data_IF_619917990172
#
_entry.id   IF_619917990172
#
_cell.length_a   1.000
_cell.length_b   1.000
_cell.length_c   1.000
_cell.angle_alpha   90.00
_cell.angle_beta   90.00
_cell.angle_gamma   90.00
#
_symmetry.space_group_name_H-M   'P 1'
#
loop_
_entity.id
_entity.type
_entity.pdbx_description
1 polymer ?
#
# COMPACT_ATOMS: atom_id res chain seq x y z
N UNK A 1 -23.58 24.98 17.03
CA UNK A 1 -21.76 26.01 17.37
C UNK A 1 -20.76 24.76 17.41
N UNK A 2 -20.32 24.05 16.48
CA UNK A 2 -19.29 22.81 16.59
C UNK A 2 -18.17 24.24 16.43
N UNK A 3 -17.43 24.12 17.66
CA UNK A 3 -16.46 25.22 17.24
C UNK A 3 -15.29 25.13 16.46
N UNK A 4 -14.78 25.73 15.72
CA UNK A 4 -13.70 25.56 14.25
C UNK A 4 -12.23 25.28 15.37
N UNK A 5 -12.30 25.63 16.49
CA UNK A 5 -11.31 24.59 17.82
C UNK A 5 -11.14 23.35 17.24
N UNK A 6 -11.73 22.30 16.43
CA UNK A 6 -11.70 21.01 16.16
C UNK A 6 -11.03 21.30 14.60
N UNK A 7 -11.04 22.38 13.99
CA UNK A 7 -10.07 22.73 12.85
C UNK A 7 -8.13 22.51 12.88
N UNK A 8 -8.07 23.10 14.22
CA UNK A 8 -6.79 23.39 14.04
C UNK A 8 -5.85 22.28 14.96
N UNK A 9 -6.27 21.09 14.70
CA UNK A 9 -5.77 20.18 14.51
C UNK A 9 -4.98 19.38 13.21
N UNK A 10 -4.68 20.10 12.15
CA UNK A 10 -4.42 19.67 10.96
C UNK A 10 -3.34 20.58 10.67
N UNK A 11 -2.23 20.60 11.40
CA UNK A 11 -1.12 20.43 11.24
C UNK A 11 -0.46 19.60 10.45
N UNK A 12 -0.76 19.75 9.54
CA UNK A 12 -0.29 18.01 8.54
C UNK A 12 1.23 18.73 8.15
N UNK A 13 1.59 19.33 8.43
CA UNK A 13 2.81 19.81 7.29
C UNK A 13 4.05 19.66 8.97
N UNK A 14 3.71 19.08 10.05
CA UNK A 14 4.30 18.78 11.07
C UNK A 14 4.39 17.57 11.32
N UNK A 15 3.54 16.49 11.21
CA UNK A 15 2.99 14.98 11.14
C UNK A 15 3.51 14.26 10.41
N UNK A 16 4.60 14.28 9.33
CA UNK A 16 5.13 13.97 7.92
C UNK A 16 4.76 12.47 8.35
N UNK A 17 4.08 11.56 7.35
CA UNK A 17 3.81 10.15 7.79
C UNK A 17 5.41 9.42 7.47
N UNK A 18 5.90 8.84 8.62
CA UNK A 18 6.56 8.13 8.31
C UNK A 18 6.63 6.81 8.06
N UNK A 19 8.29 6.12 7.04
CA UNK A 19 7.42 5.16 5.94
C UNK A 19 7.07 4.03 6.56
N UNK A 20 6.18 3.27 6.14
CA UNK A 20 5.74 1.76 6.38
C UNK A 20 6.73 1.02 6.85
N UNK A 21 8.00 0.89 6.61
CA UNK A 21 8.99 0.04 6.41
C UNK A 21 9.87 0.32 7.80
N UNK A 22 9.50 1.53 9.10
CA UNK A 22 10.03 1.39 9.97
C UNK A 22 9.03 1.00 10.87
N UNK A 23 9.19 0.44 11.73
CA UNK A 23 8.25 0.03 13.15
C UNK A 23 7.65 0.43 13.44
N UNK A 24 7.94 2.20 14.25
CA UNK A 24 7.30 3.12 13.97
C UNK A 24 6.15 3.46 13.37
N UNK A 25 6.84 4.42 11.83
CA UNK A 25 6.17 4.14 10.68
C UNK A 25 4.90 3.37 10.57
N UNK A 26 5.05 1.63 10.77
CA UNK A 26 4.20 0.61 10.09
C UNK A 26 2.61 1.22 11.33
N UNK A 27 3.66 1.21 12.70
CA UNK A 27 1.99 1.47 13.87
C UNK A 27 1.67 2.42 13.89
N UNK A 28 2.00 3.61 13.26
CA UNK A 28 1.37 4.62 13.33
C UNK A 28 0.34 4.55 11.85
N UNK A 29 0.77 3.78 10.95
CA UNK A 29 -0.36 3.23 9.82
C UNK A 29 -1.34 2.49 10.51
N UNK A 30 -0.90 1.74 11.53
CA UNK A 30 -2.12 0.65 11.87
C UNK A 30 -2.84 1.59 12.45
N UNK A 31 -2.44 2.69 13.41
CA UNK A 31 -2.81 2.98 14.74
C UNK A 31 -4.03 4.03 13.66
N UNK A 32 -3.57 4.29 12.71
CA UNK A 32 -4.43 5.69 11.77
C UNK A 32 -5.63 5.26 11.25
N UNK A 33 -6.72 6.28 12.10
CA UNK A 33 -7.97 5.77 11.59
C UNK A 33 -8.11 6.39 10.07
N UNK A 34 -9.34 5.59 9.44
CA UNK A 34 -9.43 6.20 8.23
C UNK A 34 -9.47 7.80 8.23
N UNK A 35 -9.44 8.47 7.32
CA UNK A 35 -9.25 9.71 7.07
C UNK A 35 -11.31 10.21 6.84
N UNK A 36 -11.96 10.72 7.91
CA UNK A 36 -12.91 11.12 7.91
C UNK A 36 -13.28 12.80 8.36
N UNK A 37 -13.56 13.30 6.71
CA UNK A 37 -13.55 14.89 6.90
C UNK A 37 -15.21 14.90 7.05
N UNK A 38 -15.95 16.12 7.27
CA UNK A 38 -17.47 16.15 7.04
C UNK A 38 -17.53 17.43 6.38
N UNK A 39 -18.34 17.34 5.75
CA UNK A 39 -18.63 18.89 5.27
C UNK A 39 -19.13 19.55 5.79
N UNK A 40 -19.06 21.01 5.78
CA UNK A 40 -20.28 21.87 6.43
C UNK A 40 -21.29 22.16 5.53
N UNK A 41 -22.18 22.39 6.60
CA UNK A 41 -23.62 22.88 5.81
C UNK A 41 -23.47 23.82 4.96
N UNK A 42 -24.26 23.87 3.23
CA UNK A 42 -24.16 25.44 2.81
C UNK A 42 -24.54 26.77 2.95
N UNK A 43 -24.81 26.87 4.11
CA UNK A 43 -25.30 28.35 4.89
C UNK A 43 -23.81 28.23 6.08
N UNK A 44 -23.49 27.61 6.73
CA UNK A 44 -21.96 27.69 7.52
C UNK A 44 -20.88 27.85 6.79
N UNK A 45 -20.65 27.27 5.54
CA UNK A 45 -19.81 27.28 4.67
C UNK A 45 -19.95 28.87 3.56
N UNK A 46 -20.76 29.15 3.66
CA UNK A 46 -20.86 30.26 2.85
C UNK A 46 -20.71 31.91 4.01
N UNK A 47 -21.25 31.70 5.48
CA UNK A 47 -20.55 32.15 6.27
C UNK A 47 -19.27 32.69 6.90
N UNK A 48 -18.01 31.57 6.25
CA UNK A 48 -16.82 31.87 6.53
C UNK A 48 -16.19 33.15 6.55
N UNK A 49 -15.43 33.30 7.25
CA UNK A 49 -14.17 33.88 6.92
C UNK A 49 -13.39 33.70 6.05
N UNK A 50 -12.70 34.76 5.18
CA UNK A 50 -11.50 34.22 4.68
C UNK A 50 -10.39 32.99 5.26
N UNK A 51 -10.00 33.80 6.48
CA UNK A 51 -9.02 33.08 7.41
C UNK A 51 -9.31 31.29 7.38
N UNK A 52 -10.83 31.35 7.95
CA UNK A 52 -11.65 30.19 8.03
C UNK A 52 -11.69 29.17 7.14
N UNK A 53 -12.16 29.68 6.25
CA UNK A 53 -12.29 29.12 4.84
C UNK A 53 -10.62 28.74 4.18
N UNK A 54 -9.76 29.51 4.67
CA UNK A 54 -8.40 28.93 4.12
C UNK A 54 -7.91 27.51 4.78
N UNK A 55 -8.24 27.97 5.93
CA UNK A 55 -7.99 26.76 7.36
C UNK A 55 -8.72 25.26 6.55
N UNK A 56 -10.45 26.07 6.43
CA UNK A 56 -11.37 24.71 5.89
C UNK A 56 -10.96 23.81 4.47
N UNK A 57 -10.27 24.79 3.97
CA UNK A 57 -10.26 23.99 2.31
C UNK A 57 -8.41 23.51 2.20
N UNK A 58 -7.79 24.21 3.53
CA UNK A 58 -6.73 23.30 3.54
C UNK A 58 -6.84 21.83 3.95
N UNK A 59 -7.77 21.31 5.53
CA UNK A 59 -8.40 20.46 5.98
C UNK A 59 -8.73 19.28 4.99
N UNK A 60 -9.40 19.95 3.55
CA UNK A 60 -10.08 19.09 2.89
C UNK A 60 -8.99 18.93 1.78
N UNK A 61 -8.03 19.81 1.26
CA UNK A 61 -6.85 19.36 0.36
C UNK A 61 -6.26 18.00 1.17
N UNK A 62 -5.64 17.83 2.32
CA UNK A 62 -5.13 16.97 3.17
C UNK A 62 -6.00 15.97 3.16
N UNK A 63 -7.43 15.85 3.23
CA UNK A 63 -8.34 14.66 3.62
C UNK A 63 -7.91 14.23 1.95
N UNK A 64 -8.17 15.24 0.43
CA UNK A 64 -7.63 14.55 -0.65
C UNK A 64 -6.31 13.91 -0.86
N UNK A 65 -5.48 14.78 -0.49
CA UNK A 65 -3.87 14.34 -0.31
C UNK A 65 -3.71 13.00 -0.04
N UNK A 66 -4.31 12.53 0.77
CA UNK A 66 -4.42 11.09 2.20
C UNK A 66 -5.44 10.17 0.85
N UNK A 67 -4.58 8.78 0.52
CA UNK A 67 -4.75 8.12 0.41
C UNK A 67 -5.85 7.60 0.80
N UNK A 68 -7.94 7.63 0.53
CA UNK A 68 -8.47 7.24 1.17
C UNK A 68 -8.16 5.45 0.37
N UNK A 69 -8.09 4.61 1.21
CA UNK A 69 -8.21 2.76 1.10
C UNK A 69 -9.81 2.53 0.31
N UNK A 70 -10.32 2.53 -0.51
CA UNK A 70 -11.37 1.79 -0.89
C UNK A 70 -11.14 0.18 -1.01
N UNK A 71 -12.15 -0.48 -0.24
CA UNK A 71 -11.76 -2.22 -0.26
C UNK A 71 -12.23 -2.86 -2.15
N UNK A 72 -11.34 -3.41 -2.55
CA UNK A 72 -11.49 -4.32 -3.69
C UNK A 72 -11.58 -6.11 -3.27
N UNK A 73 -11.71 -6.25 -4.21
CA UNK A 73 -11.71 -7.68 -4.61
C UNK A 73 -10.25 -8.15 -4.36
N UNK A 74 -9.18 -7.64 -4.94
CA UNK A 74 -7.63 -7.29 -4.82
C UNK A 74 -7.14 -7.93 -3.10
N UNK A 75 -7.63 -6.52 -2.59
CA UNK A 75 -7.47 -6.73 -1.01
C UNK A 75 -8.34 -8.15 -0.19
N UNK A 76 -9.47 -8.10 -1.05
CA UNK A 76 -10.34 -9.01 -0.24
C UNK A 76 -9.65 -10.89 -0.21
N UNK A 77 -9.26 -10.73 -1.31
CA UNK A 77 -8.51 -12.24 -1.66
C UNK A 77 -7.47 -12.47 -1.22
N UNK A 78 -6.54 -11.36 -1.66
CA UNK A 78 -5.32 -11.08 -0.72
C UNK A 78 -5.11 -11.20 1.31
N UNK A 79 -6.06 -10.66 1.73
CA UNK A 79 -6.39 -10.85 2.86
C UNK A 79 -7.13 -11.94 3.27
N UNK A 80 -7.57 -12.71 2.72
CA UNK A 80 -8.25 -13.99 2.85
C UNK A 80 -7.64 -15.06 3.11
N UNK A 81 -6.40 -15.30 1.96
CA UNK A 81 -5.48 -16.34 1.50
C UNK A 81 -4.37 -15.66 2.41
N UNK A 82 -3.39 -14.64 2.60
CA UNK A 82 -2.86 -14.47 3.67
C UNK A 82 -3.13 -14.80 4.99
N UNK A 83 -4.47 -14.79 5.66
CA UNK A 83 -4.79 -15.24 6.69
C UNK A 83 -4.96 -16.66 6.74
N UNK A 84 -5.65 -17.39 5.98
CA UNK A 84 -5.53 -18.07 5.54
C UNK A 84 -4.00 -19.14 5.79
N UNK A 85 -3.28 -18.46 4.64
CA UNK A 85 -1.50 -19.01 5.21
C UNK A 85 -1.15 -18.74 7.13
N UNK A 86 -1.29 -18.10 7.63
CA UNK A 86 -0.96 -17.53 8.79
C UNK A 86 -1.16 -19.05 9.28
N UNK A 87 -2.89 -19.17 9.38
CA UNK A 87 -3.16 -20.10 10.13
C UNK A 87 -2.94 -21.61 10.02
N UNK A 88 -2.85 -21.81 8.63
CA UNK A 88 -2.00 -23.35 8.39
C UNK A 88 -0.39 -23.59 8.68
N UNK A 89 0.29 -21.98 8.52
CA UNK A 89 1.84 -21.93 9.13
C UNK A 89 1.59 -22.36 10.75
N UNK A 90 0.88 -22.29 11.64
CA UNK A 90 0.75 -22.25 13.29
C UNK A 90 1.61 -23.55 13.95
N UNK A 91 1.63 -24.58 13.13
CA UNK A 91 2.13 -25.59 13.52
C UNK A 91 3.66 -26.61 12.87
N UNK A 92 3.59 -25.60 11.78
CA UNK A 92 5.04 -25.86 10.92
C UNK A 92 5.82 -25.42 11.38
N UNK A 93 6.42 -26.84 11.35
CA UNK A 93 7.75 -26.54 12.21
C UNK A 93 9.51 -26.59 11.03
N UNK A 94 9.10 -26.26 9.64
CA UNK A 94 9.85 -26.48 8.46
C UNK A 94 9.76 -24.91 7.65
N UNK A 95 10.07 -25.25 6.69
CA UNK A 95 9.73 -23.71 5.86
C UNK A 95 8.07 -23.95 5.11
N UNK A 96 7.78 -22.72 5.74
CA UNK A 96 5.46 -22.54 5.74
C UNK A 96 5.50 -22.32 4.01
N UNK A 97 4.11 -22.33 3.69
CA UNK A 97 3.80 -21.77 2.40
C UNK A 97 3.65 -20.11 2.63
N UNK A 98 4.49 -19.53 1.22
CA UNK A 98 4.06 -18.02 0.88
C UNK A 98 3.00 -17.75 0.23
N UNK A 99 2.93 -16.56 0.27
CA UNK A 99 2.15 -15.80 -1.24
C UNK A 99 2.60 -14.98 -2.03
N UNK A 100 2.73 -14.98 -3.21
CA UNK A 100 3.37 -13.88 -3.81
C UNK A 100 1.77 -13.18 -4.58
N UNK A 101 1.95 -12.15 -4.58
CA UNK A 101 1.52 -10.92 -5.26
C UNK A 101 1.94 -10.42 -6.55
N UNK A 102 1.57 -10.59 -7.77
CA UNK A 102 2.21 -10.15 -8.86
C UNK A 102 1.15 -9.59 -9.92
N UNK A 103 1.39 -8.13 -10.36
CA UNK A 103 0.77 -7.74 -11.19
C UNK A 103 1.58 -5.92 -11.98
N UNK A 104 1.30 -5.59 -13.03
CA UNK A 104 1.78 -4.48 -13.23
C UNK A 104 1.43 -3.44 -12.44
N UNK A 105 2.84 -2.21 -12.68
CA UNK A 105 2.95 -1.01 -11.73
C UNK A 105 1.29 -0.32 -11.73
N UNK A 106 0.83 0.39 -10.44
CA UNK A 106 -0.32 0.82 -9.99
C UNK A 106 -1.44 0.19 -10.46
N UNK A 107 -1.73 -1.21 -9.94
CA UNK A 107 -2.90 -2.10 -9.60
C UNK A 107 -3.11 -2.58 -8.34
N UNK A 108 -2.60 -1.40 -7.62
CA UNK A 108 -2.80 -1.32 -5.82
C UNK A 108 -2.25 -2.48 -5.21
N UNK A 109 -1.47 -3.48 -5.44
CA UNK A 109 -0.60 -4.53 -4.52
C UNK A 109 -0.71 -3.94 -3.69
N UNK A 110 0.70 -2.87 -3.47
CA UNK A 110 1.03 -2.61 -1.89
C UNK A 110 0.30 -1.86 -1.35
N UNK A 111 -1.23 -1.66 -1.64
CA UNK A 111 -2.15 -1.18 -0.83
C UNK A 111 -2.61 -2.18 0.07
N UNK A 112 -2.89 -3.30 -1.09
CA UNK A 112 -3.61 -4.59 -0.51
C UNK A 112 -2.70 -5.04 0.40
N UNK A 113 -1.52 -5.47 0.24
CA UNK A 113 -0.53 -6.02 1.60
C UNK A 113 -0.44 -5.06 2.55
N UNK A 114 -0.31 -4.14 2.60
CA UNK A 114 -0.63 -3.07 3.85
C UNK A 114 -1.27 -3.47 4.51
N UNK A 115 -2.85 -3.81 3.85
CA UNK A 115 -4.18 -4.08 4.75
C UNK A 115 -4.43 -4.90 5.05
N UNK A 116 -3.60 -6.23 3.98
CA UNK A 116 -3.90 -7.33 5.00
C UNK A 116 -2.57 -7.43 6.19
N UNK A 117 -1.43 -6.90 5.88
CA UNK A 117 -0.53 -6.55 7.50
C UNK A 117 -1.48 -6.19 8.41
N UNK A 118 -1.94 -4.59 7.82
CA UNK A 118 -3.22 -3.76 9.32
C UNK A 118 -3.83 -4.72 9.69
N UNK A 119 -4.70 -4.96 8.92
CA UNK A 119 -6.25 -6.45 9.07
C UNK A 119 -5.60 -7.31 10.51
N UNK A 120 -4.38 -8.35 10.30
CA UNK A 120 -3.29 -9.12 10.76
C UNK A 120 -2.77 -8.28 11.82
N UNK A 121 -2.42 -7.56 12.33
CA UNK A 121 -1.96 -6.85 13.38
C UNK A 121 -3.05 -6.36 14.27
N UNK A 122 -4.05 -5.70 13.95
CA UNK A 122 -5.18 -5.40 14.57
C UNK A 122 -6.14 -6.36 15.25
N UNK A 123 -6.13 -7.60 14.83
CA UNK A 123 -6.65 -8.88 14.97
C UNK A 123 -5.27 -9.48 15.64
N UNK A 124 -4.46 -9.30 15.94
CA UNK A 124 -3.39 -9.80 16.75
C UNK A 124 -3.07 -8.88 18.19
N UNK A 125 -3.29 -7.99 17.72
CA UNK A 125 -3.50 -6.59 19.48
C UNK A 125 -4.70 -7.28 20.41
N UNK A 126 -6.37 -7.57 19.00
CA UNK A 126 -7.21 -7.63 19.86
C UNK A 126 -7.18 -9.11 20.70
N UNK A 127 -6.42 -9.84 20.28
CA UNK A 127 -6.19 -11.19 20.57
C UNK A 127 -5.38 -11.51 22.11
N UNK A 128 -4.34 -10.57 21.99
CA UNK A 128 -3.10 -10.33 22.52
C UNK A 128 -3.94 -9.15 23.37
N UNK A 129 -4.36 -8.66 24.17
CA UNK A 129 -4.26 -7.12 24.57
C UNK A 129 -3.49 -7.01 25.55
N UNK A 130 -3.14 -5.22 25.44
CA UNK A 130 -1.64 -4.96 26.32
C UNK A 130 -0.10 -5.86 26.22
N UNK A 131 -0.12 -6.76 25.17
CA UNK A 131 1.12 -7.27 24.46
C UNK A 131 2.21 -6.49 23.61
N UNK A 132 2.53 -5.48 24.23
CA UNK A 132 3.36 -4.51 23.01
C UNK A 132 4.82 -4.94 22.69
N UNK A 133 5.26 -6.22 23.54
CA UNK A 133 6.38 -6.90 22.91
C UNK A 133 6.36 -7.74 21.32
N UNK A 134 5.06 -7.63 20.88
CA UNK A 134 4.82 -8.39 19.50
C UNK A 134 4.88 -7.38 18.61
N UNK A 135 5.33 -7.73 17.79
CA UNK A 135 5.72 -7.17 16.00
C UNK A 135 5.13 -8.43 15.26
N UNK A 136 3.60 -8.35 15.27
CA UNK A 136 2.99 -9.49 13.90
C UNK A 136 3.28 -9.62 12.85
N UNK A 137 3.82 -8.03 12.17
CA UNK A 137 4.26 -7.83 11.00
C UNK A 137 5.47 -6.83 10.60
N UNK A 138 6.15 -7.35 9.83
CA UNK A 138 7.20 -6.82 9.08
C UNK A 138 6.69 -6.31 8.00
N UNK A 139 7.13 -5.28 7.27
CA UNK A 139 7.09 -4.55 6.14
C UNK A 139 8.50 -4.17 5.92
N UNK A 140 9.16 -4.48 4.66
CA UNK A 140 10.21 -4.12 3.77
C UNK A 140 10.17 -4.40 2.54
N UNK A 141 10.79 -3.54 2.00
CA UNK A 141 10.97 -3.28 0.62
C UNK A 141 12.02 -3.53 -0.01
N UNK A 142 12.61 -4.25 -1.00
CA UNK A 142 13.77 -5.25 -1.30
C UNK A 142 14.42 -4.04 -2.00
N UNK A 143 15.80 -3.76 -1.88
CA UNK A 143 16.59 -2.72 -2.34
C UNK A 143 17.22 -3.18 -3.21
N UNK A 144 16.60 -2.11 -4.59
CA UNK A 144 17.79 -2.12 -5.72
C UNK A 144 19.00 -2.27 -5.94
N UNK A 145 19.08 -2.75 -6.86
CA UNK A 145 20.42 -3.73 -7.15
C UNK A 145 20.77 -4.43 -5.50
N UNK A 146 20.01 -5.46 -5.11
CA UNK A 146 20.37 -5.71 -4.14
C UNK A 146 21.21 -6.68 -3.74
N UNK A 147 21.89 -6.39 -2.60
CA UNK A 147 22.76 -7.43 -1.89
C UNK A 147 22.20 -8.33 -0.26
N UNK A 148 22.35 -9.58 -0.33
CA UNK A 148 22.02 -10.20 1.03
C UNK A 148 22.23 -9.37 2.20
N UNK A 149 23.11 -8.50 2.46
CA UNK A 149 23.53 -7.25 3.32
C UNK A 149 22.64 -6.37 3.45
N UNK A 150 22.12 -5.93 2.16
CA UNK A 150 21.37 -4.76 1.95
C UNK A 150 20.29 -5.39 2.15
N UNK A 151 19.77 -6.87 1.67
CA UNK A 151 18.28 -6.71 2.44
C UNK A 151 18.17 -7.33 4.23
N UNK A 152 19.17 -7.29 4.40
CA UNK A 152 19.39 -7.86 6.42
C UNK A 152 19.04 -6.46 7.02
N UNK A 153 20.09 -5.30 6.19
CA UNK A 153 20.00 -4.33 6.95
C UNK A 153 18.73 -3.44 6.38
N UNK A 154 17.84 -3.90 5.53
CA UNK A 154 16.42 -3.20 5.41
C UNK A 154 15.26 -4.17 6.54
N UNK A 155 15.72 -5.24 7.41
CA UNK A 155 14.96 -5.90 8.40
C UNK A 155 15.65 -5.16 9.66
N UNK A 156 16.54 -5.16 9.64
CA UNK A 156 17.16 -4.19 10.87
C UNK A 156 16.74 -2.78 11.23
N UNK A 157 16.55 -2.04 9.98
CA UNK A 157 16.34 -0.22 9.84
C UNK A 157 14.58 -1.07 10.29
N UNK A 158 14.10 -1.62 9.86
CA UNK A 158 12.33 -1.61 10.18
C UNK A 158 12.26 -2.04 11.49
N UNK A 159 13.16 -2.57 12.37
CA UNK A 159 13.08 -2.79 13.93
C UNK A 159 13.68 -2.07 14.70
N UNK A 160 14.62 -0.58 13.78
CA UNK A 160 14.92 0.06 14.68
C UNK A 160 16.46 -0.50 15.56
N UNK A 161 17.06 -1.59 15.26
CA UNK A 161 18.31 -2.48 15.92
C UNK A 161 19.00 -1.03 15.54
N UNK A 162 19.80 -0.52 16.47
CA UNK A 162 21.03 0.18 16.89
C UNK A 162 21.99 0.00 15.80
N UNK A 163 22.65 1.30 15.51
CA UNK A 163 23.71 1.10 14.33
C UNK A 163 24.49 -0.21 14.08
N UNK A 164 23.94 -1.11 13.52
CA UNK A 164 24.91 -1.78 13.20
C UNK A 164 26.20 -1.95 12.89
N UNK A 165 27.13 -2.39 13.28
CA UNK A 165 29.00 -2.19 13.40
C UNK A 165 29.03 -2.29 11.90
N UNK A 166 29.46 -1.47 11.17
CA UNK A 166 30.11 -1.33 9.63
C UNK A 166 30.90 -2.95 9.55
N UNK A 167 31.54 -3.38 10.91
CA UNK A 167 32.43 -4.92 10.64
C UNK A 167 31.46 -5.78 10.63
N UNK A 168 30.38 -5.65 11.26
CA UNK A 168 29.29 -7.14 11.59
C UNK A 168 28.94 -7.90 9.87
N UNK A 169 28.98 -9.04 9.69
CA UNK A 169 28.93 -9.22 8.34
C UNK A 169 27.74 -9.83 8.01
N UNK A 170 26.82 -10.17 6.95
CA UNK A 170 25.66 -10.61 6.90
C UNK A 170 24.86 -11.72 8.01
N UNK A 171 25.93 -12.48 8.19
CA UNK A 171 24.61 -13.88 9.30
C UNK A 171 24.86 -13.23 10.52
N UNK A 172 25.92 -12.08 10.90
CA UNK A 172 25.75 -11.81 12.30
C UNK A 172 24.73 -10.95 12.45
N UNK A 173 24.12 -9.89 11.35
CA UNK A 173 22.88 -8.73 11.08
C UNK A 173 21.53 -10.01 10.94
N UNK A 174 21.71 -11.19 10.04
CA UNK A 174 20.39 -12.04 9.94
C UNK A 174 19.82 -12.54 10.96
N UNK A 175 21.12 -13.23 12.26
CA UNK A 175 20.31 -14.02 13.34
C UNK A 175 20.13 -13.45 14.39
N UNK A 176 20.72 -11.59 14.52
CA UNK A 176 20.17 -10.91 15.22
C UNK A 176 18.86 -10.09 14.85
N UNK A 177 18.32 -10.11 13.43
CA UNK A 177 16.98 -10.11 12.64
C UNK A 177 16.00 -11.26 13.24
N UNK A 178 16.54 -12.52 12.98
CA UNK A 178 16.58 -13.57 13.35
C UNK A 178 15.56 -13.64 14.44
N UNK A 179 16.35 -13.64 15.89
CA UNK A 179 16.22 -13.83 17.06
C UNK A 179 15.39 -12.71 17.69
N UNK A 180 15.50 -11.42 17.23
CA UNK A 180 14.23 -10.43 17.57
C UNK A 180 12.76 -10.40 16.82
N UNK A 181 12.94 -11.20 15.56
CA UNK A 181 11.60 -11.08 15.05
C UNK A 181 10.91 -12.43 15.73
N UNK A 182 11.63 -13.82 16.21
CA UNK A 182 11.31 -14.72 17.12
C UNK A 182 10.91 -14.36 18.33
N UNK A 183 11.47 -13.43 19.06
CA UNK A 183 11.00 -12.95 20.60
C UNK A 183 10.14 -12.36 20.35
N UNK A 184 9.86 -11.21 19.25
CA UNK A 184 8.90 -10.39 19.06
C UNK A 184 7.24 -11.41 18.36
N UNK A 185 7.52 -12.20 18.41
CA UNK A 185 6.44 -13.30 17.41
C UNK A 185 5.90 -12.42 16.35
N UNK A 186 6.51 -12.84 15.29
CA UNK A 186 6.01 -11.97 14.05
C UNK A 186 5.52 -13.38 13.51
N UNK A 187 4.28 -12.90 12.92
CA UNK A 187 3.04 -13.50 11.97
C UNK A 187 3.69 -13.64 10.72
N UNK A 188 4.04 -12.07 9.95
CA UNK A 188 3.88 -12.09 8.98
C UNK A 188 5.36 -11.10 8.17
N UNK A 189 5.86 -11.47 7.54
CA UNK A 189 6.70 -11.20 6.71
C UNK A 189 6.47 -10.80 5.28
N UNK A 190 6.15 -9.02 5.24
CA UNK A 190 5.94 -8.81 4.15
C UNK A 190 7.38 -8.26 3.14
N UNK A 191 7.65 -9.02 2.05
CA UNK A 191 9.09 -8.48 1.34
C UNK A 191 8.08 -7.43 -0.12
N UNK A 192 8.26 -5.85 -0.27
CA UNK A 192 7.71 -5.52 -1.35
C UNK A 192 8.69 -5.49 -2.21
N UNK A 193 8.30 -4.81 -3.92
CA UNK A 193 9.00 -4.29 -5.10
C UNK A 193 10.14 -5.69 -5.20
N UNK A 194 10.08 -6.92 -4.75
CA UNK A 194 10.55 -8.32 -5.07
C UNK A 194 11.17 -8.60 -6.74
N UNK A 195 10.29 -7.69 -7.51
CA UNK A 195 11.15 -7.57 -8.75
C UNK A 195 12.51 -6.97 -8.86
N UNK A 196 12.92 -6.12 -8.07
CA UNK A 196 14.01 -5.24 -7.74
C UNK A 196 15.53 -6.50 -7.71
N UNK A 197 14.40 -8.08 -7.45
CA UNK A 197 16.10 -8.91 -7.62
C UNK A 197 16.31 -9.18 -9.33
N UNK A 198 17.30 -9.21 -9.68
CA UNK A 198 17.72 -10.03 -10.85
C UNK A 198 18.60 -11.00 -10.65
N UNK A 199 18.07 -11.99 -10.61
CA UNK A 199 17.87 -13.41 -10.50
C UNK A 199 19.02 -13.99 -11.46
N UNK A 200 19.01 -13.50 -12.99
CA UNK A 200 19.86 -13.85 -13.49
C UNK A 200 21.85 -13.03 -13.32
N UNK A 201 21.66 -12.81 -12.28
CA UNK A 201 23.30 -12.10 -12.00
C UNK A 201 23.16 -13.28 -10.38
N UNK A 202 24.67 -13.37 -9.99
CA UNK A 202 25.07 -13.93 -9.03
C UNK A 202 24.86 -12.88 -7.80
N UNK A 203 24.70 -11.80 -7.96
CA UNK A 203 24.22 -11.07 -6.69
C UNK A 203 22.51 -11.60 -6.40
N UNK A 204 21.70 -11.20 -7.14
CA UNK A 204 20.33 -11.87 -7.38
C UNK A 204 20.02 -13.53 -6.54
N UNK A 205 21.36 -13.90 -7.13
CA UNK A 205 21.34 -15.90 -7.05
C UNK A 205 21.48 -15.59 -4.95
N UNK A 206 22.25 -14.92 -4.91
CA UNK A 206 22.80 -14.62 -3.05
C UNK A 206 21.74 -14.37 -2.32
N UNK A 207 21.10 -13.38 -3.07
CA UNK A 207 19.71 -12.40 -2.45
C UNK A 207 18.22 -13.76 -2.48
N UNK A 208 18.49 -14.20 -3.25
CA UNK A 208 17.39 -15.39 -3.13
C UNK A 208 17.82 -16.63 -2.31
N UNK A 209 18.76 -16.97 -2.12
CA UNK A 209 19.64 -17.54 -1.02
C UNK A 209 19.23 -17.04 0.34
N UNK A 210 19.81 -16.13 0.23
CA UNK A 210 19.36 -15.38 1.76
C UNK A 210 17.46 -15.37 2.14
N UNK A 211 16.94 -15.06 1.17
CA UNK A 211 15.63 -14.67 1.24
C UNK A 211 15.10 -16.16 1.90
N UNK A 212 15.47 -17.34 1.65
CA UNK A 212 15.72 -18.65 1.63
C UNK A 212 15.99 -18.90 3.12
N UNK A 213 17.43 -18.26 3.51
CA UNK A 213 17.52 -18.43 4.67
C UNK A 213 16.31 -17.88 5.92
N UNK A 214 15.81 -16.71 5.54
CA UNK A 214 14.82 -16.21 6.19
C UNK A 214 13.81 -16.91 6.79
N UNK A 215 13.32 -17.14 5.42
CA UNK A 215 11.62 -18.29 5.53
C UNK A 215 12.21 -19.47 6.07
N UNK A 216 13.76 -19.98 6.02
CA UNK A 216 13.52 -21.63 7.13
C UNK A 216 13.89 -21.01 8.56
N UNK A 217 14.14 -20.05 8.87
CA UNK A 217 14.76 -19.36 10.20
C UNK A 217 14.09 -18.54 10.58
N UNK A 218 12.67 -18.42 10.33
CA UNK A 218 11.58 -17.11 10.52
C UNK A 218 10.56 -17.95 11.20
N UNK A 219 9.54 -18.18 12.07
CA UNK A 219 8.73 -18.99 12.52
C UNK A 219 6.98 -18.42 11.68
N UNK A 220 7.29 -17.61 10.36
CA UNK A 220 6.73 -16.35 10.01
C UNK A 220 6.07 -16.86 8.59
N UNK A 221 4.97 -16.20 8.01
CA UNK A 221 4.39 -16.58 6.80
C UNK A 221 4.98 -15.09 5.82
N UNK A 222 5.79 -15.69 4.50
CA UNK A 222 6.12 -14.79 3.60
C UNK A 222 5.47 -14.11 2.87
N UNK A 223 5.16 -13.05 2.41
CA UNK A 223 4.53 -12.33 1.06
C UNK A 223 5.01 -11.64 0.46
N UNK A 224 5.26 -11.69 -0.68
CA UNK A 224 6.04 -11.08 -1.54
C UNK A 224 5.23 -10.78 -2.61
N UNK A 225 5.82 -9.21 -3.06
CA UNK A 225 5.25 -8.26 -4.11
C UNK A 225 6.07 -7.80 -5.17
N UNK A 226 5.42 -7.55 -6.33
CA UNK A 226 6.16 -7.43 -7.29
C UNK A 226 5.78 -7.34 -8.65
N UNK A 227 6.36 -6.35 -9.68
CA UNK A 227 5.71 -6.40 -10.85
C UNK A 227 6.51 -7.60 -12.06
N UNK A 228 4.98 -8.41 -12.54
CA UNK A 228 5.50 -9.19 -13.40
C UNK A 228 6.21 -10.35 -12.66
N UNK A 229 6.26 -10.98 -11.47
CA UNK A 229 7.61 -11.54 -10.70
C UNK A 229 7.62 -12.91 -11.97
N UNK A 230 7.04 -13.09 -12.41
CA UNK A 230 6.87 -14.63 -13.37
C UNK A 230 7.79 -14.11 -14.27
N UNK A 231 7.88 -13.11 -14.79
CA UNK A 231 8.88 -12.47 -15.90
C UNK A 231 10.18 -12.61 -15.75
N UNK A 232 10.20 -11.60 -14.13
CA UNK A 232 11.76 -10.68 -13.63
C UNK A 232 12.67 -12.14 -13.28
N UNK A 233 12.86 -13.22 -13.93
CA UNK A 233 13.13 -14.61 -13.21
C UNK A 233 13.14 -15.24 -12.53
N UNK A 234 12.27 -14.50 -11.23
CA UNK A 234 12.11 -14.61 -9.97
C UNK A 234 12.09 -16.03 -9.59
N UNK A 235 10.70 -16.57 -10.62
CA UNK A 235 10.54 -18.45 -10.54
C UNK A 235 11.14 -19.03 -11.59
N UNK A 236 12.34 -18.72 -11.76
CA UNK A 236 12.60 -19.16 -13.11
C UNK A 236 14.31 -20.00 -12.37
N UNK A 237 15.04 -20.98 -13.24
CA UNK A 237 15.84 -21.84 -12.82
C UNK A 237 15.60 -22.77 -11.03
N UNK A 238 16.53 -23.70 -11.17
CA UNK A 238 16.31 -23.96 -9.84
C UNK A 238 16.08 -23.78 -8.42
N UNK A 239 16.70 -22.33 -8.08
CA UNK A 239 16.47 -22.33 -7.26
C UNK A 239 15.26 -20.76 -7.01
N UNK A 240 14.93 -20.34 -7.89
CA UNK A 240 13.85 -19.09 -8.39
C UNK A 240 12.35 -20.50 -8.13
N UNK A 241 12.31 -21.84 -8.34
CA UNK A 241 11.42 -22.63 -8.15
C UNK A 241 11.52 -23.56 -6.91
N UNK A 242 12.27 -22.87 -6.05
CA UNK A 242 12.07 -23.78 -4.38
C UNK A 242 11.48 -22.58 -4.17
N UNK A 243 11.34 -21.40 -3.82
CA UNK A 243 11.56 -20.06 -3.42
C UNK A 243 9.41 -19.91 -3.85
N UNK A 244 9.25 -20.30 -4.86
CA UNK A 244 7.87 -20.24 -5.55
C UNK A 244 7.13 -21.45 -5.59
N UNK A 245 8.21 -22.61 -5.75
CA UNK A 245 6.88 -24.36 -5.22
C UNK A 245 6.43 -24.25 -4.53
N UNK A 246 6.29 -22.95 -3.34
CA UNK A 246 5.55 -23.87 -1.68
C UNK A 246 5.02 -22.05 -1.76
N UNK A 247 4.93 -20.70 -2.71
CA UNK A 247 3.77 -19.55 -2.33
C UNK A 247 2.47 -20.01 -3.66
N UNK A 248 1.89 -19.52 -2.64
CA UNK A 248 0.05 -19.20 -3.46
C UNK A 248 0.78 -18.07 -4.79
N UNK A 249 -0.16 -18.15 -5.72
CA UNK A 249 0.04 -16.45 -6.31
C UNK A 249 -1.17 -15.88 -6.36
N UNK A 250 -1.08 -14.95 -6.47
CA UNK A 250 -2.49 -14.02 -6.41
C UNK A 250 -1.87 -12.73 -7.56
N UNK A 251 -2.52 -12.74 -9.09
CA UNK A 251 -2.46 -11.79 -9.84
C UNK A 251 -3.22 -10.73 -9.46
N UNK A 252 -2.79 -9.04 -9.70
CA UNK A 252 -3.22 -8.05 -9.50
C UNK A 252 -3.23 -7.44 -11.16
N UNK A 253 -4.55 -7.07 -11.82
CA UNK A 253 -4.47 -6.84 -13.21
C UNK A 253 -5.45 -4.87 -13.29
N UNK A 254 -5.65 -4.38 -14.55
CA UNK A 254 -6.09 -3.42 -14.56
C UNK A 254 -7.92 -4.13 -13.83
N UNK A 255 -9.01 -3.28 -14.11
CA UNK A 255 -10.19 -3.62 -14.17
C UNK A 255 -10.79 -3.68 -14.96
N UNK A 256 -11.14 -4.45 -15.85
CA UNK A 256 -12.17 -4.45 -16.75
C UNK A 256 -13.49 -3.77 -16.68
N UNK A 257 -13.74 -3.20 -18.12
CA UNK A 257 -14.82 -2.08 -17.87
C UNK A 257 -15.98 -2.75 -17.59
N UNK A 258 -16.54 -3.13 -16.43
CA UNK A 258 -17.33 -3.91 -15.85
C UNK A 258 -18.06 -3.24 -14.74
N UNK A 259 -18.95 -4.33 -14.08
CA UNK A 259 -19.89 -3.90 -12.80
C UNK A 259 -18.67 -3.63 -11.28
N UNK A 260 -17.73 -4.30 -11.67
CA UNK A 260 -16.58 -3.85 -10.45
C UNK A 260 -15.69 -2.37 -10.64
N UNK A 261 -15.67 -2.65 -12.08
CA UNK A 261 -15.16 -0.97 -12.08
C UNK A 261 -16.35 -0.09 -11.47
N UNK A 262 -17.34 0.19 -12.05
CA UNK A 262 -18.20 1.09 -11.74
C UNK A 262 -18.52 1.10 -10.00
N UNK A 263 -18.24 0.02 -9.49
CA UNK A 263 -18.57 -0.53 -8.23
C UNK A 263 -17.24 0.89 -7.75
N UNK A 264 -15.97 0.71 -8.08
CA UNK A 264 -14.42 0.97 -7.89
C UNK A 264 -14.80 2.92 -7.72
N UNK A 265 -15.66 2.95 -8.77
CA UNK A 265 -15.80 4.79 -9.09
C UNK A 265 -16.44 5.00 -8.05
N UNK A 266 -17.46 4.23 -8.14
CA UNK A 266 -18.84 5.33 -6.71
C UNK A 266 -18.10 5.11 -5.75
N UNK A 267 -16.98 3.89 -5.28
CA UNK A 267 -16.57 4.21 -3.95
C UNK A 267 -15.40 5.40 -3.74
N UNK A 268 -14.41 5.35 -4.82
CA UNK A 268 -14.16 6.37 -4.62
C UNK A 268 -14.81 7.81 -4.78
N UNK A 269 -15.71 8.12 -5.68
CA UNK A 269 -16.33 9.39 -5.44
C UNK A 269 -16.91 9.61 -3.76
N UNK A 270 -17.62 8.47 -3.58
CA UNK A 270 -18.30 8.71 -2.13
C UNK A 270 -17.40 9.32 -0.87
N UNK A 271 -15.34 9.30 -1.38
CA UNK A 271 -14.67 9.69 -0.88
C UNK A 271 -14.51 11.56 -0.67
N UNK A 272 -15.21 11.71 -1.89
CA UNK A 272 -15.43 13.47 -1.98
C UNK A 272 -15.67 13.80 -1.29
N UNK A 273 -14.91 15.20 -1.28
CA UNK A 273 -15.53 16.60 -0.16
C UNK A 273 -15.67 17.66 -0.43
N UNK A 274 -16.50 17.90 -1.70
CA UNK A 274 -16.52 18.76 -2.79
C UNK A 274 -18.07 19.32 -2.27
N UNK A 275 -18.37 20.62 -2.31
CA UNK A 275 -19.59 21.27 -1.91
C UNK A 275 -20.27 21.05 -3.20
N UNK A 276 -19.82 21.32 -4.30
CA UNK A 276 -21.09 21.24 -5.89
C UNK A 276 -20.92 19.64 -6.50
N UNK A 277 -20.30 19.00 -5.42
CA UNK A 277 -20.06 17.71 -7.05
C UNK A 277 -21.41 16.84 -6.68
N UNK A 278 -22.18 16.36 -7.77
CA UNK A 278 -23.23 15.53 -7.38
C UNK A 278 -22.76 14.01 -7.41
N UNK A 279 -23.56 13.30 -6.55
CA UNK A 279 -22.95 11.87 -6.67
C UNK A 279 -23.69 11.17 -7.80
N UNK A 280 -22.60 10.37 -7.91
CA UNK A 280 -22.47 9.42 -9.37
C UNK A 280 -22.37 10.32 -10.96
N UNK A 281 -22.06 11.07 -11.00
CA UNK A 281 -21.50 11.94 -11.86
C UNK A 281 -20.39 10.93 -12.35
N UNK A 282 -19.48 11.12 -11.66
CA UNK A 282 -18.16 10.09 -12.11
C UNK A 282 -18.43 8.55 -12.34
N UNK A 283 -19.91 8.27 -11.68
CA UNK A 283 -20.21 6.62 -12.26
C UNK A 283 -20.43 6.60 -13.41
N UNK A 284 -21.39 8.00 -14.22
CA UNK A 284 -21.77 7.97 -15.26
C UNK A 284 -20.93 8.23 -16.25
N UNK A 285 -19.38 8.59 -15.52
CA UNK A 285 -18.45 8.72 -16.77
C UNK A 285 -17.44 7.75 -16.63
N UNK A 286 -17.69 6.54 -15.77
CA UNK A 286 -16.95 4.84 -16.10
C UNK A 286 -16.28 4.82 -16.92
N UNK A 287 -16.73 5.07 -17.91
CA UNK A 287 -16.57 4.28 -19.15
C UNK A 287 -15.29 5.42 -19.79
N UNK A 288 -15.44 6.39 -19.40
CA UNK A 288 -14.62 7.35 -19.96
C UNK A 288 -13.24 7.34 -18.88
N UNK A 289 -13.52 7.18 -17.74
CA UNK A 289 -11.77 6.83 -16.48
C UNK A 289 -11.76 5.35 -16.54
N UNK A 290 -12.38 4.67 -17.15
CA UNK A 290 -11.95 3.36 -17.53
C UNK A 290 -10.38 3.65 -19.12
N UNK A 291 -11.31 4.28 -19.57
CA UNK A 291 -10.08 4.41 -20.66
C UNK A 291 -9.07 5.37 -20.61
N UNK A 292 -9.71 6.28 -20.12
CA UNK A 292 -8.45 7.76 -19.76
C UNK A 292 -7.44 6.56 -18.71
N UNK A 293 -7.58 6.21 -17.84
CA UNK A 293 -6.63 5.18 -16.67
C UNK A 293 -6.01 3.67 -17.38
N UNK A 294 -6.62 3.10 -18.44
CA UNK A 294 -6.67 1.84 -18.77
C UNK A 294 -7.10 1.04 -17.80
N UNK A 295 -8.14 1.12 -16.84
CA UNK A 295 -8.86 0.31 -15.77
C UNK A 295 -7.49 0.34 -14.63
N UNK A 296 -6.62 1.12 -14.29
CA UNK A 296 -5.49 1.18 -13.55
C UNK A 296 -6.52 2.00 -12.10
N UNK A 297 -6.47 1.29 -11.03
CA UNK A 297 -7.02 2.08 -9.92
C UNK A 297 -5.40 2.93 -9.17
N UNK A 298 -4.69 2.99 -9.42
CA UNK A 298 -3.18 3.73 -8.87
C UNK A 298 -3.70 4.86 -10.18
N UNK A 299 -3.71 4.78 -10.76
CA UNK A 299 -4.02 5.67 -12.06
C UNK A 299 -5.42 6.51 -11.90
N UNK A 300 -6.64 5.60 -11.44
CA UNK A 300 -7.78 6.22 -11.28
C UNK A 300 -7.74 7.14 -9.92
N UNK A 301 -7.08 6.56 -8.90
CA UNK A 301 -6.70 7.37 -7.57
C UNK A 301 -6.06 8.50 -7.72
N UNK A 302 -4.90 8.64 -8.75
CA UNK A 302 -4.37 10.08 -8.85
C UNK A 302 -5.42 10.62 -9.36
N UNK A 303 -6.10 10.57 -10.37
CA UNK A 303 -7.24 11.30 -11.29
C UNK A 303 -7.94 12.20 -10.31
N UNK A 304 -8.81 11.05 -9.54
CA UNK A 304 -9.88 11.70 -8.98
C UNK A 304 -9.34 12.15 -7.79
N UNK A 305 -8.24 12.62 -7.24
CA UNK A 305 -8.02 12.96 -6.62
C UNK A 305 -7.07 14.30 -6.59
N UNK A 306 -6.60 14.72 -8.21
CA UNK A 306 -5.69 15.27 -8.37
C UNK A 306 -7.31 16.30 -9.03
N UNK A 307 -7.82 15.92 -9.56
CA UNK A 307 -8.85 16.65 -10.07
C UNK A 307 -9.93 17.12 -8.83
N UNK A 308 -10.05 16.65 -7.65
CA UNK A 308 -10.68 16.73 -6.30
C UNK A 308 -10.05 18.54 -6.17
N UNK A 309 -8.73 18.41 -5.86
CA UNK A 309 -7.83 19.50 -5.68
C UNK A 309 -7.53 20.35 -6.08
N UNK A 310 -7.99 20.53 -7.23
CA UNK A 310 -7.52 21.40 -8.77
C UNK A 310 -9.69 22.42 -8.61
N UNK A 311 -10.16 21.31 -8.42
CA UNK A 311 -11.79 22.22 -8.41
C UNK A 311 -11.47 22.68 -6.54
N UNK A 312 -10.86 22.73 -5.89
CA UNK A 312 -11.19 23.10 -4.51
C UNK A 312 -10.01 24.79 -4.90
N UNK A 313 -8.94 24.71 -5.48
CA UNK A 313 -7.75 25.67 -5.88
C UNK A 313 -8.82 26.70 -6.96
N UNK A 314 -9.11 26.26 -7.86
CA UNK A 314 -10.17 27.15 -8.39
C UNK A 314 -11.63 27.30 -8.53
N UNK A 315 -11.97 26.87 -7.05
CA UNK A 315 -13.14 27.47 -6.38
C UNK A 315 -14.55 26.39 -7.34
N UNK A 316 -14.24 25.74 -8.36
CA UNK A 316 -15.36 25.39 -9.14
C UNK A 316 -16.17 24.14 -8.21
N UNK A 317 -15.72 23.36 -7.09
CA UNK A 317 -16.08 22.73 -5.93
C UNK A 317 -17.27 21.37 -6.87
N UNK A 318 -16.69 20.76 -8.50
CA UNK A 318 -16.70 19.67 -8.76
C UNK A 318 -15.87 19.19 -9.74
N UNK A 319 -16.07 18.09 -10.11
CA UNK A 319 -15.08 17.49 -11.52
C UNK A 319 -16.24 17.02 -12.59
N UNK A 320 -15.16 17.46 -13.60
CA UNK A 320 -15.88 17.51 -14.79
C UNK A 320 -15.29 16.89 -15.39
N UNK A 321 -15.45 16.54 -17.13
CA UNK A 321 -14.63 15.88 -17.61
C UNK A 321 -13.44 16.68 -18.25
N UNK A 322 -13.71 17.63 -18.70
CA UNK A 322 -12.91 18.79 -19.05
C UNK A 322 -11.52 19.15 -18.28
N UNK A 323 -11.98 19.37 -16.92
CA UNK A 323 -10.76 19.06 -15.62
C UNK A 323 -10.23 18.11 -15.77
N UNK A 324 -10.36 16.51 -16.01
CA UNK A 324 -9.70 15.35 -15.80
C UNK A 324 -8.75 15.68 -17.24
N UNK A 325 -9.18 16.03 -18.31
CA UNK A 325 -8.48 16.07 -19.21
C UNK A 325 -7.28 16.71 -19.20
N UNK A 326 -6.97 17.74 -18.42
CA UNK A 326 -5.96 18.80 -18.27
C UNK A 326 -4.73 17.97 -17.43
N UNK A 327 -5.63 16.90 -16.39
CA UNK A 327 -4.66 16.48 -15.31
C UNK A 327 -3.71 15.39 -15.92
N UNK A 328 -2.77 15.35 -15.63
CA UNK A 328 -1.28 14.41 -15.38
C UNK A 328 -1.47 13.94 -15.16
N UNK A 329 -1.66 12.20 -15.65
CA UNK A 329 -1.03 10.93 -15.09
C UNK A 329 -0.13 10.36 -15.82
N UNK A 330 0.01 8.77 -14.99
CA UNK A 330 0.90 8.34 -15.01
C UNK A 330 1.15 7.97 -16.67
N UNK A 331 2.53 8.20 -17.49
CA UNK A 331 3.20 8.19 -18.52
C UNK A 331 2.60 6.68 -19.00
N UNK A 332 2.58 5.53 -18.14
CA UNK A 332 1.66 4.45 -18.71
C UNK A 332 0.31 4.36 -18.99
N UNK A 333 -0.46 4.63 -18.20
CA UNK A 333 -2.31 5.04 -18.38
C UNK A 333 -2.09 6.21 -19.64
N UNK A 334 -1.42 7.19 -19.52
CA UNK A 334 -1.26 7.74 -20.88
C UNK A 334 -1.10 7.67 -22.59
N UNK A 335 -0.03 6.44 -22.18
CA UNK A 335 -0.24 5.79 -23.43
C UNK A 335 -0.54 5.16 -23.73
N UNK A 336 -1.22 3.87 -22.86
CA UNK A 336 -2.39 3.08 -23.57
C UNK A 336 -3.58 3.75 -23.43
N UNK A 337 -4.17 4.85 -22.88
CA UNK A 337 -5.14 5.55 -23.29
C UNK A 337 -5.08 6.31 -25.03
N UNK A 338 -3.79 6.49 -25.30
CA UNK A 338 -3.91 7.51 -26.36
C UNK A 338 -3.84 6.30 -27.90
N UNK A 339 -3.75 4.91 -27.19
CA UNK A 339 -3.91 3.62 -28.19
C UNK A 339 -4.62 3.33 -29.10
N UNK A 340 -6.16 3.32 -27.54
CA UNK A 340 -7.53 2.78 -27.58
C UNK A 340 -8.22 4.08 -28.01
N UNK A 341 -7.85 5.23 -28.58
CA UNK A 341 -8.24 6.04 -29.18
C UNK A 341 -8.03 6.70 -30.65
N UNK A 342 -6.67 5.70 -31.36
CA UNK A 342 -6.49 5.38 -32.58
C UNK A 342 -7.36 4.40 -33.15
#
# INVERSE_FOLDING_TARGET
MATVTEIAAVGQLEDRRQPTTTLEGWRRFVDADPPEFTLLADDEWASLGEDERTAYNEARVAHHSELVVVTTSAIEAITHQGRLLTLLNQREIGARRGLIISGGAATGKTTAIKQLGRFHELRTRARFPGDESRIPVVYVTAPPKGSPRKLAMEFARFLGLPTLNQRMNVTDISDAVCQVLIDARTDIVVVDEIHNLNLDTRAGEELSDHLKYFTEHLPATFVYAGIEVERSGLFTGTRGRQLAGRCGVIHTSAFPDAKEWRQLVAAMEGTLRLHRHEPGSLVAQARYLHRRTGGMIGSLAHLIRASAIQAMLDGTEHITREAMDDILIDYAAHTAAARTAS
#
